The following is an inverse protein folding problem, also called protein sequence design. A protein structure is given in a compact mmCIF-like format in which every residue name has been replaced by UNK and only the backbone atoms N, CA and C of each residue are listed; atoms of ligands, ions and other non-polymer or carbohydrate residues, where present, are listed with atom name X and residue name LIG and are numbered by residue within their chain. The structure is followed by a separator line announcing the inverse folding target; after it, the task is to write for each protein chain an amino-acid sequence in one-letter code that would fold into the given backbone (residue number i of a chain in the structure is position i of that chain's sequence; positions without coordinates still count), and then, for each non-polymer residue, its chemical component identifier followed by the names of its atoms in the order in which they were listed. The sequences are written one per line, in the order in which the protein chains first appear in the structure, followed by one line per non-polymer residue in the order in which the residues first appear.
data_IF_471155403499
#
_entry.id   IF_471155403499
#
_cell.length_a   1.000
_cell.length_b   1.000
_cell.length_c   1.000
_cell.angle_alpha   90.00
_cell.angle_beta   90.00
_cell.angle_gamma   90.00
#
_symmetry.space_group_name_H-M   'P 1'
#
loop_
_entity.id
_entity.type
_entity.pdbx_description
1 polymer ?
#
# COMPACT_ATOMS: atom_id res chain seq x y z
N UNK A 1 9.38 -15.85 50.55
CA UNK A 1 9.38 -17.14 50.11
C UNK A 1 9.71 -17.12 48.47
N UNK A 2 10.30 -17.67 48.36
CA UNK A 2 10.58 -18.19 46.71
C UNK A 2 9.82 -18.76 45.56
N UNK A 3 8.94 -18.24 44.99
CA UNK A 3 7.98 -18.77 43.64
C UNK A 3 8.62 -20.32 43.51
N UNK A 4 8.18 -21.11 43.43
CA UNK A 4 8.89 -22.85 42.40
C UNK A 4 8.14 -22.42 41.01
N UNK A 5 8.74 -23.30 40.69
CA UNK A 5 8.34 -23.20 38.87
C UNK A 5 7.44 -23.81 38.14
N UNK A 6 6.59 -24.63 39.42
CA UNK A 6 5.35 -25.12 38.67
C UNK A 6 4.15 -24.01 39.30
N UNK A 7 4.07 -23.36 40.34
CA UNK A 7 3.61 -22.40 40.59
C UNK A 7 3.47 -20.79 39.69
N UNK A 8 4.59 -20.69 39.38
CA UNK A 8 4.88 -19.64 37.85
C UNK A 8 4.25 -19.73 37.05
N UNK A 9 4.72 -21.57 36.68
CA UNK A 9 4.19 -21.44 35.34
C UNK A 9 2.28 -21.70 35.23
N UNK A 10 1.79 -21.96 36.15
CA UNK A 10 0.33 -21.44 36.40
C UNK A 10 -0.38 -20.77 36.87
N UNK A 11 0.33 -19.35 37.42
CA UNK A 11 0.05 -18.12 37.21
C UNK A 11 0.37 -17.45 35.91
N UNK A 12 0.94 -18.03 35.00
CA UNK A 12 1.53 -17.53 33.71
C UNK A 12 0.11 -17.78 32.97
N UNK A 13 -0.34 -19.68 32.81
CA UNK A 13 -1.26 -20.07 32.17
C UNK A 13 -2.49 -19.19 32.52
N UNK A 14 -2.78 -18.74 33.98
CA UNK A 14 -4.14 -18.01 34.11
C UNK A 14 -4.34 -17.23 33.27
N UNK A 15 -2.73 -16.23 33.79
CA UNK A 15 -3.00 -15.06 32.84
C UNK A 15 -3.26 -15.00 31.84
N UNK A 16 -2.57 -15.73 30.87
CA UNK A 16 -2.77 -15.88 29.09
C UNK A 16 -4.37 -15.98 28.99
N UNK A 17 -4.53 -16.74 29.99
CA UNK A 17 -6.24 -17.48 29.38
C UNK A 17 -7.29 -15.94 29.92
N UNK A 18 -6.62 -15.34 31.14
CA UNK A 18 -7.53 -14.28 31.38
C UNK A 18 -7.26 -13.38 30.19
N UNK A 19 -6.26 -13.09 29.97
CA UNK A 19 -6.04 -11.60 28.82
C UNK A 19 -6.66 -12.24 27.55
N UNK A 20 -6.55 -13.51 27.51
CA UNK A 20 -7.23 -13.83 25.95
C UNK A 20 -8.77 -13.60 26.03
N UNK A 21 -9.65 -14.06 27.50
CA UNK A 21 -10.98 -13.56 27.69
C UNK A 21 -11.01 -12.41 27.28
N UNK A 22 -10.22 -11.74 28.20
CA UNK A 22 -10.49 -10.40 28.37
C UNK A 22 -10.61 -9.58 26.66
N UNK A 23 -9.25 -9.90 25.89
CA UNK A 23 -9.61 -9.16 24.65
C UNK A 23 -10.72 -9.59 23.96
N UNK A 24 -11.50 -11.19 24.32
CA UNK A 24 -12.62 -11.52 23.18
C UNK A 24 -13.89 -10.71 23.92
N UNK A 25 -13.70 -10.66 24.93
CA UNK A 25 -15.40 -9.52 25.39
C UNK A 25 -15.08 -8.40 24.78
N UNK A 26 -14.00 -7.62 24.87
CA UNK A 26 -13.45 -6.29 24.24
C UNK A 26 -14.48 -6.19 22.84
N UNK A 27 -13.55 -7.56 22.31
CA UNK A 27 -13.81 -7.62 20.73
C UNK A 27 -15.47 -7.73 20.55
N UNK A 28 -15.72 -8.26 21.41
CA UNK A 28 -17.57 -8.14 21.49
C UNK A 28 -18.60 -7.35 21.57
N UNK A 29 -17.79 -6.60 22.52
CA UNK A 29 -18.79 -5.15 23.45
C UNK A 29 -18.36 -4.26 23.42
N UNK A 30 -17.11 -3.68 22.51
CA UNK A 30 -16.79 -2.13 22.08
C UNK A 30 -16.66 -2.13 20.85
N UNK A 31 -17.76 -1.43 20.45
CA UNK A 31 -17.57 -0.72 18.75
C UNK A 31 -16.40 -0.64 18.43
N UNK A 32 -15.86 -1.10 16.74
CA UNK A 32 -14.48 -1.09 16.06
C UNK A 32 -13.53 -1.51 16.57
N UNK A 33 -13.68 -2.53 17.64
CA UNK A 33 -12.91 -3.61 18.20
C UNK A 33 -12.62 -4.84 17.01
N UNK A 34 -13.87 -4.99 16.56
CA UNK A 34 -13.79 -6.47 15.62
C UNK A 34 -13.40 -6.61 14.12
N UNK A 35 -13.18 -7.36 13.60
CA UNK A 35 -12.38 -7.65 12.23
C UNK A 35 -13.68 -7.18 11.21
N UNK A 36 -13.88 -5.94 11.16
CA UNK A 36 -15.04 -5.23 9.91
C UNK A 36 -14.21 -5.14 8.71
N UNK A 37 -15.03 -6.21 7.61
CA UNK A 37 -14.77 -6.41 6.38
C UNK A 37 -14.97 -5.07 6.03
N UNK A 38 -14.60 -3.98 5.53
CA UNK A 38 -15.27 -2.89 4.87
C UNK A 38 -15.19 -3.55 2.91
N UNK A 39 -16.32 -3.90 2.58
CA UNK A 39 -16.98 -3.94 0.81
C UNK A 39 -16.19 -3.17 0.05
N UNK A 40 -15.73 -1.81 0.74
CA UNK A 40 -15.74 -0.57 -0.38
C UNK A 40 -14.53 -0.44 -0.31
N UNK A 41 -13.22 -1.03 0.12
CA UNK A 41 -11.77 -1.04 0.24
C UNK A 41 -11.41 -1.99 -0.85
N UNK A 42 -10.32 -0.70 -2.02
CA UNK A 42 -10.25 -1.68 -3.35
C UNK A 42 -8.56 -0.67 -3.19
N UNK A 43 -8.20 -1.73 -3.94
CA UNK A 43 -6.40 -1.45 -4.34
C UNK A 43 -6.35 -0.44 -5.19
N UNK A 44 -5.39 0.40 -4.50
CA UNK A 44 -5.23 1.98 -5.26
C UNK A 44 -4.49 2.15 -6.71
N UNK A 45 -4.52 0.45 -6.80
CA UNK A 45 -3.67 0.42 -8.40
C UNK A 45 -5.05 0.13 -9.12
N UNK A 46 -5.16 -1.25 -8.56
CA UNK A 46 -6.54 -1.43 -10.02
C UNK A 46 -7.70 -1.46 -9.73
N UNK A 47 -8.00 -0.74 -8.38
CA UNK A 47 -9.48 -0.02 -7.99
C UNK A 47 -10.33 -1.69 -8.04
N UNK A 48 -10.12 -2.31 -8.75
CA UNK A 48 -10.16 -3.88 -7.84
C UNK A 48 -10.55 -4.68 -6.17
N UNK A 49 -11.89 -4.72 -5.34
CA UNK A 49 -11.47 -5.41 -3.88
C UNK A 49 -11.26 -6.88 -3.81
N UNK A 50 -11.24 -7.63 -4.84
CA UNK A 50 -10.81 -8.82 -5.06
C UNK A 50 -9.56 -9.23 -4.77
N UNK A 51 -9.35 -9.45 -3.38
CA UNK A 51 -7.85 -10.96 -3.25
C UNK A 51 -7.67 -11.77 -3.72
N UNK A 52 -6.94 -12.80 -4.14
CA UNK A 52 -6.47 -13.49 -4.27
C UNK A 52 -5.62 -14.64 -3.41
N UNK A 53 -5.43 -15.46 -3.51
CA UNK A 53 -4.45 -16.97 -2.62
C UNK A 53 -3.14 -16.11 -3.54
N UNK A 54 -1.74 -15.78 -2.89
CA UNK A 54 -0.80 -15.36 -3.32
C UNK A 54 -0.58 -14.21 -4.02
N UNK A 55 -1.98 -13.05 -3.95
CA UNK A 55 -2.14 -12.08 -4.48
C UNK A 55 -3.12 -11.00 -3.67
N UNK A 56 -2.82 -12.04 -2.73
CA UNK A 56 -3.75 -10.66 -1.28
C UNK A 56 -3.19 -9.20 -1.17
N UNK A 57 -4.52 -8.61 -1.01
CA UNK A 57 -4.48 -6.98 -0.55
C UNK A 57 -3.63 -6.93 0.80
N UNK A 58 -2.84 -5.69 0.58
CA UNK A 58 -1.34 -5.54 1.53
C UNK A 58 -1.55 -4.18 2.14
N UNK A 59 -1.46 -3.54 3.60
CA UNK A 59 -1.72 -2.51 4.09
C UNK A 59 -0.69 -1.74 4.08
N UNK A 60 0.10 -0.70 3.65
CA UNK A 60 1.20 0.00 4.43
C UNK A 60 0.60 0.85 5.86
N UNK A 61 1.88 0.04 7.46
CA UNK A 61 1.26 0.37 8.56
C UNK A 61 1.39 1.99 8.54
N UNK A 62 1.97 2.55 7.68
CA UNK A 62 2.51 4.15 7.84
C UNK A 62 1.44 5.22 7.23
N UNK A 63 0.48 4.58 5.97
CA UNK A 63 0.11 5.48 5.15
C UNK A 63 -1.23 4.87 4.67
N UNK A 64 -1.50 3.88 5.42
CA UNK A 64 -2.60 3.44 4.82
C UNK A 64 -3.16 2.92 3.54
N UNK A 65 -2.11 2.74 2.25
CA UNK A 65 -2.40 2.59 0.91
C UNK A 65 -2.50 1.23 0.76
N UNK A 66 -3.36 0.94 0.30
CA UNK A 66 -4.33 -0.52 -0.21
C UNK A 66 -3.55 -0.85 -1.24
N UNK A 67 -2.75 -2.27 -1.60
CA UNK A 67 -1.96 -2.74 -3.03
C UNK A 67 -2.73 -4.08 -2.72
N UNK A 68 -2.81 -4.64 -3.76
CA UNK A 68 -2.67 -6.30 -4.49
C UNK A 68 -1.16 -6.06 -4.46
N UNK A 69 -0.53 -8.05 -4.11
CA UNK A 69 1.15 -8.06 -3.74
C UNK A 69 1.35 -7.94 -5.54
N UNK A 70 0.99 -8.24 -6.47
CA UNK A 70 1.11 -7.96 -7.77
C UNK A 70 1.28 -6.49 -8.31
N UNK A 71 0.05 -6.10 -7.77
CA UNK A 71 -0.19 -4.26 -8.53
C UNK A 71 0.93 -4.16 -8.03
N UNK A 72 1.66 -4.10 -6.72
CA UNK A 72 2.71 -3.02 -6.29
C UNK A 72 4.28 -3.99 -6.40
N UNK A 73 4.36 -4.54 -6.42
CA UNK A 73 5.42 -5.76 -6.71
C UNK A 73 5.83 -6.40 -5.58
N UNK A 74 5.29 -6.61 -4.69
CA UNK A 74 5.59 -7.28 -3.28
C UNK A 74 5.59 -8.84 -3.65
N UNK A 75 7.28 -9.37 -3.09
CA UNK A 75 7.71 -10.84 -3.74
C UNK A 75 6.99 -11.79 -2.75
N UNK A 76 7.28 -11.17 -1.58
CA UNK A 76 7.20 -11.85 -0.13
C UNK A 76 6.39 -10.87 1.17
N UNK A 77 5.00 -10.80 1.72
CA UNK A 77 4.15 -9.92 2.73
C UNK A 77 5.77 -10.45 4.16
N UNK A 78 6.07 -9.18 5.23
CA UNK A 78 7.00 -9.43 5.60
C UNK A 78 6.08 -9.78 7.20
N UNK A 79 6.99 -10.82 7.82
CA UNK A 79 6.23 -10.85 9.05
C UNK A 79 6.10 -9.67 10.05
N UNK A 80 4.98 -9.71 10.53
CA UNK A 80 5.16 -7.81 10.93
C UNK A 80 4.86 -6.60 10.24
N UNK A 81 5.46 -5.49 9.92
CA UNK A 81 4.71 -4.71 9.66
C UNK A 81 5.47 -4.19 8.12
N UNK A 82 4.38 -4.26 7.20
CA UNK A 82 5.08 -3.92 5.92
C UNK A 82 4.77 -2.18 5.68
N UNK A 83 5.74 -1.60 4.92
CA UNK A 83 5.49 -0.36 4.45
C UNK A 83 6.08 -0.27 3.27
N UNK A 84 4.88 0.66 2.83
CA UNK A 84 5.21 1.35 1.34
C UNK A 84 6.55 1.80 0.80
N UNK A 85 6.92 2.13 -0.47
CA UNK A 85 8.25 2.56 -1.11
C UNK A 85 8.51 3.62 -0.29
N UNK A 86 7.34 4.98 -0.42
CA UNK A 86 7.99 5.94 -0.25
C UNK A 86 7.67 6.41 1.75
N UNK A 87 7.10 5.51 2.58
CA UNK A 87 7.24 5.27 3.73
C UNK A 87 8.25 4.69 3.94
N UNK A 88 8.75 4.04 3.56
CA UNK A 88 10.14 2.94 3.57
C UNK A 88 11.46 3.98 3.39
N UNK A 89 11.29 4.84 2.87
CA UNK A 89 12.28 5.77 2.93
C UNK A 89 12.02 7.40 3.55
N UNK A 90 10.94 7.24 4.04
CA UNK A 90 10.68 8.49 4.83
C UNK A 90 10.25 9.81 3.99
N UNK A 91 9.65 9.65 2.79
CA UNK A 91 9.91 10.63 1.84
C UNK A 91 8.12 10.92 1.23
N UNK A 92 7.80 12.34 1.16
CA UNK A 92 6.35 12.41 0.47
C UNK A 92 6.93 12.75 -0.56
N UNK A 93 7.41 12.07 -2.16
CA UNK A 93 7.05 12.75 -3.26
C UNK A 93 5.53 13.35 -4.22
N UNK A 94 5.97 13.93 -4.97
CA UNK A 94 4.67 14.31 -5.66
C UNK A 94 4.89 13.11 -7.06
N UNK A 95 3.61 12.56 -7.44
CA UNK A 95 3.32 11.87 -9.01
C UNK A 95 4.02 13.10 -10.42
N UNK A 96 5.18 12.12 -10.75
CA UNK A 96 5.29 13.62 -11.75
C UNK A 96 4.50 13.55 -12.81
N UNK A 97 3.28 12.52 -12.89
CA UNK A 97 2.80 12.73 -14.34
C UNK A 97 1.16 12.82 -13.78
N UNK A 98 0.42 13.58 -12.60
CA UNK A 98 -0.51 13.68 -12.04
C UNK A 98 -0.39 14.53 -10.91
N UNK A 99 -1.39 15.10 -10.74
CA UNK A 99 -1.78 16.39 -9.81
C UNK A 99 -1.89 15.60 -8.26
N UNK A 100 -2.02 14.58 -8.02
CA UNK A 100 -2.93 13.57 -7.24
C UNK A 100 -1.80 13.41 -6.27
N UNK A 101 -2.00 13.62 -5.16
CA UNK A 101 -1.05 13.01 -3.82
C UNK A 101 -1.07 11.68 -3.03
N UNK A 102 -0.73 11.88 -2.43
CA UNK A 102 -0.16 9.99 -1.91
C UNK A 102 -0.17 8.73 -2.95
N UNK A 103 -1.03 7.80 -2.38
CA UNK A 103 -1.16 6.39 -3.20
C UNK A 103 0.11 6.04 -3.53
N UNK A 104 0.16 4.58 -4.07
CA UNK A 104 0.52 3.90 -4.96
C UNK A 104 2.12 4.49 -5.72
N UNK A 105 2.94 4.94 -4.93
CA UNK A 105 4.28 5.34 -5.73
C UNK A 105 5.38 4.60 -6.08
N UNK A 106 6.24 4.67 -7.30
CA UNK A 106 7.07 4.19 -7.53
C UNK A 106 8.20 5.04 -7.52
N UNK A 107 9.34 5.02 -7.79
CA UNK A 107 10.28 5.71 -8.14
C UNK A 107 11.32 5.37 -9.62
N UNK A 108 11.51 6.30 -10.09
CA UNK A 108 11.93 6.42 -11.51
C UNK A 108 13.55 5.61 -11.40
N UNK A 109 14.42 5.62 -12.77
CA UNK A 109 15.73 4.63 -12.42
C UNK A 109 16.82 5.55 -11.77
N UNK A 110 16.67 6.73 -11.43
CA UNK A 110 17.52 8.20 -10.83
C UNK A 110 17.21 7.87 -8.98
N UNK A 111 16.10 7.38 -8.63
CA UNK A 111 15.33 7.81 -7.51
C UNK A 111 14.97 8.86 -7.17
N UNK A 112 15.38 10.22 -7.87
CA UNK A 112 14.57 11.71 -7.58
C UNK A 112 13.04 11.84 -7.85
N UNK A 113 12.71 11.04 -9.03
CA UNK A 113 11.03 11.18 -9.73
C UNK A 113 10.08 10.22 -9.33
N UNK A 114 9.28 10.29 -8.96
CA UNK A 114 8.18 9.28 -8.85
C UNK A 114 6.54 9.72 -9.43
N UNK A 115 6.17 8.34 -9.47
CA UNK A 115 5.10 8.41 -10.36
C UNK A 115 4.45 6.96 -9.92
N UNK A 116 2.70 6.72 -9.62
CA UNK A 116 2.00 6.27 -8.84
C UNK A 116 2.21 5.17 -10.60
N UNK A 117 2.02 4.24 -9.70
CA UNK A 117 2.18 3.15 -10.44
C UNK A 117 0.81 2.47 -11.55
N UNK A 118 -0.88 3.14 -11.23
CA UNK A 118 -1.34 3.44 -12.02
C UNK A 118 -1.25 4.29 -13.32
N UNK A 119 -0.79 5.63 -12.87
CA UNK A 119 -0.08 6.62 -14.08
C UNK A 119 0.52 5.83 -14.93
N UNK A 120 1.81 5.16 -14.55
CA UNK A 120 2.36 4.24 -15.27
C UNK A 120 2.31 3.29 -16.24
N UNK A 121 1.09 2.63 -15.57
CA UNK A 121 0.34 1.38 -16.25
C UNK A 121 -0.89 2.03 -17.25
N UNK A 122 -1.37 3.28 -17.36
CA UNK A 122 -2.15 4.19 -18.60
C UNK A 122 -1.62 4.58 -19.56
N UNK A 123 -0.16 5.40 -19.17
CA UNK A 123 0.17 5.92 -20.10
C UNK A 123 0.90 5.42 -20.99
N UNK A 124 0.62 5.50 -22.37
CA UNK A 124 1.30 4.22 -22.96
C UNK A 124 2.93 4.11 -23.40
N UNK A 125 3.60 5.43 -23.20
CA UNK A 125 4.89 5.24 -23.37
C UNK A 125 6.12 5.00 -22.27
N UNK A 126 5.13 5.30 -20.96
CA UNK A 126 5.97 5.21 -19.76
C UNK A 126 6.12 3.27 -20.01
N UNK A 127 6.87 2.67 -19.02
CA UNK A 127 7.48 1.45 -19.09
C UNK A 127 7.58 1.13 -17.48
N UNK A 128 7.25 0.40 -16.84
CA UNK A 128 8.12 -0.57 -15.79
C UNK A 128 8.93 -1.42 -15.87
N UNK A 129 10.32 -1.31 -15.50
CA UNK A 129 11.31 -1.60 -15.96
C UNK A 129 11.38 -3.30 -15.47
N UNK A 130 10.87 -3.95 -14.46
CA UNK A 130 10.65 -5.16 -13.84
C UNK A 130 9.33 -5.33 -13.48
N UNK A 131 8.61 -6.26 -14.15
CA UNK A 131 7.14 -6.25 -13.85
C UNK A 131 6.45 -6.73 -12.81
N UNK A 132 7.69 -7.84 -12.37
CA UNK A 132 7.53 -8.33 -10.66
C UNK A 132 7.89 -7.58 -9.53
N UNK A 133 8.83 -6.43 -9.60
CA UNK A 133 9.04 -5.51 -8.44
C UNK A 133 7.82 -4.31 -8.95
N UNK A 134 7.12 -4.28 -9.78
CA UNK A 134 6.90 -3.34 -10.41
C UNK A 134 7.41 -2.21 -10.78
N UNK A 135 8.68 -1.84 -10.48
CA UNK A 135 10.15 -0.96 -10.53
C UNK A 135 11.45 -1.25 -11.23
N UNK A 136 11.88 0.04 -11.82
CA UNK A 136 11.40 1.17 -11.53
C UNK A 136 10.80 1.72 -12.78
N UNK A 137 10.12 2.72 -12.58
CA UNK A 137 9.45 3.98 -13.70
C UNK A 137 10.38 3.99 -14.78
N UNK A 138 10.37 3.98 -16.13
CA UNK A 138 11.13 4.12 -17.07
C UNK A 138 10.66 4.92 -18.42
N UNK A 139 10.94 5.18 -19.19
CA UNK A 139 10.70 5.46 -20.82
C UNK A 139 9.37 7.09 -20.43
N UNK A 140 9.57 7.43 -19.98
CA UNK A 140 8.94 9.43 -19.22
C UNK A 140 9.70 10.05 -20.30
N UNK A 141 10.91 9.93 -20.44
CA UNK A 141 11.27 10.61 -21.49
C UNK A 141 10.85 10.77 -23.19
N UNK A 142 9.52 9.50 -23.01
CA UNK A 142 9.23 8.98 -24.35
C UNK A 142 7.68 9.75 -24.73
N UNK A 143 7.26 10.15 -23.38
CA UNK A 143 5.87 10.93 -23.46
C UNK A 143 6.30 12.07 -24.59
N UNK A 144 5.33 12.39 -25.53
CA UNK A 144 5.23 13.48 -26.72
C UNK A 144 4.85 14.76 -25.61
N UNK A 145 5.46 15.43 -26.27
CA UNK A 145 4.81 17.51 -25.63
C UNK A 145 3.82 17.45 -25.76
N UNK A 146 3.27 17.08 -26.83
CA UNK A 146 1.38 17.08 -26.86
C UNK A 146 0.41 16.94 -25.73
N UNK A 147 1.16 15.91 -25.31
CA UNK A 147 0.58 14.92 -23.60
C UNK A 147 0.37 16.05 -22.74
N UNK A 148 2.24 16.33 -22.33
CA UNK A 148 1.75 17.85 -21.34
C UNK A 148 1.21 18.72 -21.35
N UNK A 149 0.64 19.40 -22.72
CA UNK A 149 0.06 20.82 -22.87
C UNK A 149 -1.59 20.46 -22.56
N UNK A 150 -1.95 18.64 -22.97
CA UNK A 150 -3.42 18.71 -22.84
C UNK A 150 -4.12 19.14 -21.08
N UNK A 151 -5.26 19.85 -21.71
CA UNK A 151 -5.75 20.11 -20.10
C UNK A 151 -6.60 18.61 -19.47
N UNK A 152 -6.59 18.46 -18.22
CA UNK A 152 -7.31 17.44 -17.95
C UNK A 152 -9.47 17.51 -17.65
N UNK A 153 -9.85 17.18 -18.36
CA UNK A 153 -11.10 17.51 -18.66
C UNK A 153 -12.03 17.00 -17.23
N UNK A 154 -11.10 16.41 -16.28
CA UNK A 154 -11.87 16.43 -14.97
C UNK A 154 -11.52 17.08 -13.40
N UNK A 155 -10.10 17.72 -13.72
CA UNK A 155 -9.55 18.48 -12.18
C UNK A 155 -9.18 19.88 -13.04
N UNK A 156 -9.68 20.29 -14.82
CA UNK A 156 -9.49 21.11 -15.33
C UNK A 156 -7.73 21.70 -15.38
N UNK A 157 -6.88 21.22 -14.74
CA UNK A 157 -5.54 21.36 -14.28
C UNK A 157 -4.61 20.93 -15.73
N UNK A 158 -3.28 21.81 -16.02
CA UNK A 158 -2.77 21.14 -17.19
C UNK A 158 -1.47 21.08 -16.52
N UNK A 159 -1.77 19.99 -15.60
CA UNK A 159 -0.39 19.47 -14.35
C UNK A 159 -0.23 17.86 -15.26
N UNK A 160 0.85 17.54 -15.22
CA UNK A 160 1.23 15.83 -15.57
C UNK A 160 0.97 15.53 -16.80
N UNK A 161 0.22 14.58 -17.33
CA UNK A 161 0.12 13.94 -18.43
C UNK A 161 -1.20 13.36 -18.69
N UNK A 162 -2.29 13.94 -19.50
CA UNK A 162 -3.73 13.22 -19.88
C UNK A 162 -3.49 11.90 -20.78
N UNK A 163 -4.25 11.02 -20.78
CA UNK A 163 -4.69 10.05 -21.35
C UNK A 163 -6.27 10.54 -22.19
N UNK A 164 -6.30 9.57 -23.19
CA UNK A 164 -7.36 10.39 -24.09
C UNK A 164 -8.03 8.81 -24.81
#
# INVERSE_FOLDING_TARGET
PELDEITLERVLEELETMCYENMNIAIETEEGLGIEYDEDVVCDVCRSPEGEDGNEMVFCDKCNVCVHQACYGILKVPIGSWLCRTCALGVQPKCLLCPKRGGALKPTRSGTKWVHVSCALWIPEVSIGCPEKMEPITKISHIPASRWALSCSLCKECTGTCIQ
#
